data_IF_181904837293
#
_entry.id   IF_181904837293
#
_cell.length_a   1.000
_cell.length_b   1.000
_cell.length_c   1.000
_cell.angle_alpha   90.00
_cell.angle_beta   90.00
_cell.angle_gamma   90.00
#
_symmetry.space_group_name_H-M   'P 1'
#
loop_
_entity.id
_entity.type
_entity.pdbx_description
1 polymer ?
#
# COMPACT_ATOMS: atom_id res chain seq x y z
N UNK A 1 61.46 -13.99 57.57
CA UNK A 1 60.40 -12.99 57.17
C UNK A 1 61.51 -12.92 55.81
N UNK A 2 60.55 -13.07 54.53
CA UNK A 2 60.87 -13.84 53.01
C UNK A 2 60.64 -11.91 52.44
N UNK A 3 61.99 -11.19 52.07
CA UNK A 3 61.24 -10.11 51.65
C UNK A 3 61.10 -10.21 50.20
N UNK A 4 60.01 -9.69 49.63
CA UNK A 4 59.87 -9.52 48.61
C UNK A 4 60.66 -9.08 47.24
N UNK A 5 61.36 -9.61 46.68
CA UNK A 5 62.24 -8.61 45.39
C UNK A 5 61.32 -8.24 44.16
N UNK A 6 61.83 -7.01 44.09
CA UNK A 6 61.14 -6.10 43.10
C UNK A 6 60.32 -6.96 42.05
N UNK A 7 61.18 -8.38 41.65
CA UNK A 7 60.23 -8.93 40.43
C UNK A 7 58.70 -8.93 40.76
N UNK A 8 58.29 -9.44 41.65
CA UNK A 8 57.04 -10.21 42.09
C UNK A 8 55.64 -8.82 42.18
N UNK A 9 56.41 -7.53 42.60
CA UNK A 9 55.71 -6.12 42.28
C UNK A 9 55.58 -6.28 40.63
N UNK A 10 55.90 -6.53 40.03
CA UNK A 10 55.84 -6.17 38.46
C UNK A 10 55.40 -7.06 37.53
N UNK A 11 55.38 -8.44 38.11
CA UNK A 11 54.18 -9.66 37.76
C UNK A 11 52.83 -9.46 37.75
N UNK A 12 52.79 -8.88 38.85
CA UNK A 12 51.23 -8.45 40.02
C UNK A 12 51.08 -7.26 39.01
N UNK A 13 51.86 -6.08 38.99
CA UNK A 13 51.46 -4.88 37.40
C UNK A 13 50.78 -5.46 36.00
N UNK A 14 51.85 -6.19 35.79
CA UNK A 14 51.94 -7.01 34.02
C UNK A 14 50.43 -7.89 34.54
N UNK A 15 50.08 -8.97 35.33
CA UNK A 15 48.98 -9.65 35.44
C UNK A 15 47.53 -8.25 35.55
N UNK A 16 47.33 -7.35 36.47
CA UNK A 16 46.27 -6.51 36.28
C UNK A 16 46.33 -5.72 34.95
N UNK A 17 47.18 -5.10 34.24
CA UNK A 17 47.68 -4.57 33.35
C UNK A 17 46.46 -5.63 31.76
N UNK A 18 47.27 -6.82 32.06
CA UNK A 18 46.44 -7.78 31.47
C UNK A 18 45.01 -7.88 31.57
N UNK A 19 44.74 -8.28 32.62
CA UNK A 19 43.18 -7.99 33.23
C UNK A 19 42.27 -6.82 32.55
N UNK A 20 43.10 -5.69 33.26
CA UNK A 20 42.49 -4.47 32.17
C UNK A 20 42.03 -4.51 31.05
N UNK A 21 43.18 -5.06 30.09
CA UNK A 21 43.04 -5.07 28.59
C UNK A 21 41.94 -6.05 28.42
N UNK A 22 41.87 -7.33 28.78
CA UNK A 22 40.39 -7.93 28.39
C UNK A 22 39.05 -7.18 28.87
N UNK A 23 39.05 -6.83 30.36
CA UNK A 23 37.87 -6.02 30.45
C UNK A 23 37.54 -4.81 29.35
N UNK A 24 38.34 -4.16 28.92
CA UNK A 24 38.43 -3.41 27.73
C UNK A 24 37.94 -3.72 26.55
N UNK A 25 38.54 -5.09 26.25
CA UNK A 25 37.60 -5.94 25.20
C UNK A 25 36.29 -6.49 25.25
N UNK A 26 36.36 -7.07 26.65
CA UNK A 26 34.91 -7.44 26.59
C UNK A 26 34.13 -6.36 26.79
N UNK A 27 34.03 -5.42 27.13
CA UNK A 27 33.56 -4.07 27.18
C UNK A 27 33.04 -3.68 25.55
N UNK A 28 34.35 -3.48 24.84
CA UNK A 28 34.09 -3.82 23.27
C UNK A 28 33.05 -4.01 22.64
N UNK A 29 33.27 -5.53 23.09
CA UNK A 29 32.89 -6.75 22.41
C UNK A 29 31.06 -6.91 22.99
N UNK A 30 30.96 -6.62 23.72
CA UNK A 30 29.36 -6.48 24.47
C UNK A 30 28.64 -5.87 24.03
N UNK A 31 29.52 -4.00 23.86
CA UNK A 31 28.75 -3.22 22.80
C UNK A 31 28.61 -3.30 21.71
N UNK A 32 29.46 -3.74 20.77
CA UNK A 32 29.42 -4.13 19.20
C UNK A 32 28.31 -5.18 19.34
N UNK A 33 27.98 -6.56 20.25
CA UNK A 33 27.09 -7.34 19.94
C UNK A 33 25.80 -6.67 20.21
N UNK A 34 25.26 -5.90 20.72
CA UNK A 34 24.37 -5.24 21.48
C UNK A 34 23.35 -4.40 20.07
N UNK A 35 25.15 -3.70 19.56
CA UNK A 35 24.46 -3.16 18.85
C UNK A 35 24.09 -3.15 16.97
N UNK A 36 24.79 -4.67 17.32
CA UNK A 36 24.25 -5.64 16.06
C UNK A 36 22.83 -5.95 16.11
N UNK A 37 22.66 -6.68 17.80
CA UNK A 37 21.14 -6.84 17.86
C UNK A 37 20.29 -6.02 17.69
N UNK A 38 20.95 -4.87 18.27
CA UNK A 38 19.40 -3.53 17.89
C UNK A 38 19.11 -3.45 16.33
N UNK A 39 20.53 -3.37 15.53
CA UNK A 39 20.28 -3.25 14.07
C UNK A 39 19.37 -4.19 13.52
N UNK A 40 19.68 -5.77 13.65
CA UNK A 40 19.10 -6.77 13.43
C UNK A 40 17.50 -6.72 13.57
N UNK A 41 17.50 -6.47 15.21
CA UNK A 41 15.61 -6.14 15.16
C UNK A 41 15.28 -4.92 14.52
N UNK A 42 15.83 -3.47 14.67
CA UNK A 42 15.09 -2.93 13.70
C UNK A 42 15.08 -3.29 12.15
N UNK A 43 15.80 -4.21 11.68
CA UNK A 43 15.58 -4.73 10.20
C UNK A 43 14.53 -5.68 10.14
N UNK A 44 14.34 -6.73 11.27
CA UNK A 44 13.66 -7.55 11.43
C UNK A 44 11.79 -6.83 11.32
N UNK A 45 11.98 -5.90 12.22
CA UNK A 45 10.50 -4.82 12.23
C UNK A 45 9.94 -4.58 11.20
N UNK A 46 11.17 -3.70 10.49
CA UNK A 46 11.05 -2.94 9.15
C UNK A 46 10.44 -4.15 8.13
N UNK A 47 11.45 -5.74 8.25
CA UNK A 47 10.47 -6.43 7.35
C UNK A 47 9.56 -7.15 7.61
N UNK A 48 8.96 -7.46 8.99
CA UNK A 48 7.32 -7.39 8.99
C UNK A 48 6.42 -6.38 8.32
N UNK A 49 7.14 -5.26 8.53
CA UNK A 49 5.74 -3.76 8.09
C UNK A 49 5.87 -3.94 7.02
N UNK A 50 6.87 -4.41 6.06
CA UNK A 50 6.72 -4.30 4.23
C UNK A 50 6.08 -5.95 3.68
N UNK A 51 6.42 -6.66 4.49
CA UNK A 51 5.41 -7.78 4.48
C UNK A 51 4.18 -7.82 5.20
N UNK A 52 3.67 -7.58 5.96
CA UNK A 52 2.15 -6.92 6.22
C UNK A 52 1.41 -5.89 5.19
N UNK A 53 2.22 -4.75 4.93
CA UNK A 53 1.97 -4.09 3.76
C UNK A 53 1.71 -4.36 2.03
N UNK A 54 2.55 -5.74 1.80
CA UNK A 54 2.55 -6.18 0.54
C UNK A 54 1.29 -7.22 0.95
N UNK A 55 1.22 -7.74 1.74
CA UNK A 55 -0.30 -8.98 2.37
C UNK A 55 -1.02 -7.50 2.09
N UNK A 56 -1.51 -6.58 2.68
CA UNK A 56 -2.46 -5.77 2.50
C UNK A 56 -2.84 -5.64 1.11
N UNK A 57 -1.73 -4.83 0.42
CA UNK A 57 -1.78 -4.37 -1.08
C UNK A 57 -2.00 -5.58 -2.01
N UNK A 58 -1.86 -7.11 -1.77
CA UNK A 58 -2.42 -8.14 -3.17
C UNK A 58 -3.79 -8.47 -2.19
N UNK A 59 -4.28 -8.22 -0.95
CA UNK A 59 -5.57 -8.31 -1.10
C UNK A 59 -6.38 -7.25 -1.71
N UNK A 60 -5.81 -5.77 -1.31
CA UNK A 60 -6.67 -4.57 -1.69
C UNK A 60 -6.92 -4.58 -3.42
N UNK A 61 -5.75 -5.44 -4.18
CA UNK A 61 -5.75 -5.68 -5.56
C UNK A 61 -6.66 -6.61 -5.94
N UNK A 62 -6.99 -7.85 -4.80
CA UNK A 62 -7.90 -8.47 -5.20
C UNK A 62 -8.82 -8.24 -5.63
N UNK A 63 -9.58 -7.95 -4.26
CA UNK A 63 -11.06 -7.01 -3.98
C UNK A 63 -10.84 -5.52 -5.50
N UNK A 64 -10.11 -4.84 -5.38
CA UNK A 64 -9.91 -3.99 -6.46
C UNK A 64 -10.46 -4.31 -8.12
N UNK A 65 -9.60 -5.83 -8.15
CA UNK A 65 -10.24 -6.72 -9.41
C UNK A 65 -11.50 -6.99 -9.48
N UNK A 66 -12.31 -7.57 -7.94
CA UNK A 66 -13.39 -7.96 -8.43
C UNK A 66 -14.68 -6.73 -8.98
N UNK A 67 -14.48 -5.48 -8.28
CA UNK A 67 -15.09 -4.49 -8.23
C UNK A 67 -14.97 -3.51 -10.15
N UNK A 68 -13.79 -4.11 -10.38
CA UNK A 68 -13.35 -3.32 -11.66
C UNK A 68 -14.02 -4.58 -13.33
N UNK A 69 -14.16 -5.43 -12.85
CA UNK A 69 -14.89 -6.42 -13.36
C UNK A 69 -16.55 -6.16 -13.59
N UNK A 70 -17.06 -5.87 -12.40
CA UNK A 70 -18.37 -5.56 -12.17
C UNK A 70 -18.76 -4.25 -12.77
N UNK A 71 -17.63 -3.17 -12.78
CA UNK A 71 -18.00 -1.87 -13.75
C UNK A 71 -17.95 -2.19 -15.02
N UNK A 72 -17.15 -2.84 -15.62
CA UNK A 72 -16.88 -3.57 -16.82
C UNK A 72 -17.87 -3.90 -17.40
N UNK A 73 -18.85 -5.20 -16.85
CA UNK A 73 -20.12 -5.75 -17.19
C UNK A 73 -21.15 -5.03 -17.03
N UNK A 74 -21.42 -4.42 -15.88
CA UNK A 74 -22.57 -3.67 -15.12
C UNK A 74 -22.54 -2.50 -14.81
N UNK A 75 -23.90 -1.67 -15.37
CA UNK A 75 -23.79 -0.39 -15.08
C UNK A 75 -23.07 -0.19 -13.43
N UNK A 76 -22.24 1.25 -13.18
CA UNK A 76 -21.43 0.72 -11.65
C UNK A 76 -22.43 1.20 -10.60
N UNK A 77 -22.56 0.43 -10.14
CA UNK A 77 -23.24 0.93 -8.29
C UNK A 77 -22.83 2.26 -7.53
N UNK A 78 -23.13 2.88 -6.58
CA UNK A 78 -22.15 3.67 -5.52
C UNK A 78 -21.44 4.55 -6.38
N UNK A 79 -22.23 5.23 -7.25
CA UNK A 79 -21.61 6.55 -7.93
C UNK A 79 -22.04 8.04 -7.13
N UNK A 80 -20.81 8.20 -6.72
CA UNK A 80 -20.91 9.46 -6.24
C UNK A 80 -20.20 10.63 -7.02
N UNK A 81 -20.49 11.91 -6.82
CA UNK A 81 -20.02 13.29 -7.12
C UNK A 81 -18.14 13.30 -7.27
N UNK A 82 -18.11 13.59 -8.36
CA UNK A 82 -16.07 13.64 -8.22
C UNK A 82 -15.69 14.52 -7.10
N UNK A 83 -15.00 13.96 -6.54
CA UNK A 83 -14.31 14.31 -5.12
C UNK A 83 -12.57 14.57 -5.25
N UNK A 84 -11.77 15.18 -4.68
CA UNK A 84 -10.18 14.90 -4.76
C UNK A 84 -9.96 13.55 -4.00
N UNK A 85 -8.85 12.60 -4.68
CA UNK A 85 -9.16 11.32 -3.69
C UNK A 85 -8.48 11.68 -2.39
N UNK A 86 -7.61 12.71 -2.02
CA UNK A 86 -7.02 12.91 -0.43
C UNK A 86 -8.09 13.05 -0.01
N UNK A 87 -9.28 14.04 -0.34
CA UNK A 87 -10.45 14.19 0.74
C UNK A 87 -11.17 12.80 0.74
N UNK A 88 -11.83 12.16 -0.01
CA UNK A 88 -12.06 11.30 -0.33
C UNK A 88 -11.63 10.09 0.85
N UNK A 89 -10.41 9.83 1.08
CA UNK A 89 -9.91 8.58 1.37
C UNK A 89 -9.81 9.66 2.99
N UNK A 90 -9.68 10.80 3.45
CA UNK A 90 -9.52 11.82 4.74
C UNK A 90 -11.37 11.63 5.27
N UNK A 91 -12.29 10.89 4.60
CA UNK A 91 -13.32 11.07 4.99
C UNK A 91 -13.85 9.82 5.83
N UNK A 92 -14.68 10.08 6.94
CA UNK A 92 -14.77 9.00 8.28
C UNK A 92 -15.47 7.73 8.16
N UNK A 93 -15.39 7.27 8.58
CA UNK A 93 -15.90 5.33 7.99
C UNK A 93 -17.61 6.03 8.07
N UNK A 94 -18.10 6.39 8.82
CA UNK A 94 -19.77 6.37 8.87
C UNK A 94 -19.81 7.65 7.38
N UNK A 95 -19.20 8.04 6.69
CA UNK A 95 -19.26 8.72 5.35
C UNK A 95 -19.72 7.69 4.48
N UNK A 96 -18.31 6.64 4.75
CA UNK A 96 -18.11 5.60 3.51
C UNK A 96 -19.48 4.46 3.94
N UNK A 97 -20.21 3.92 5.01
CA UNK A 97 -21.25 3.52 5.49
C UNK A 97 -22.23 3.86 4.76
N UNK A 98 -22.62 5.05 4.40
CA UNK A 98 -23.40 5.98 3.83
C UNK A 98 -24.01 6.16 2.82
N UNK A 99 -22.88 6.03 1.85
CA UNK A 99 -22.47 6.98 0.51
C UNK A 99 -22.01 6.01 -0.64
N UNK A 100 -21.15 4.69 -0.10
CA UNK A 100 -20.23 3.84 -0.47
C UNK A 100 -21.00 2.47 -0.64
N UNK A 101 -20.63 1.85 -1.30
CA UNK A 101 -21.24 0.48 -1.68
C UNK A 101 -20.35 -0.16 -0.58
N UNK A 102 -20.27 -1.67 0.12
CA UNK A 102 -19.86 -2.58 0.76
C UNK A 102 -19.54 -3.98 0.42
N UNK A 103 -18.63 -4.52 1.20
CA UNK A 103 -18.37 -5.87 0.71
C UNK A 103 -17.38 -6.67 1.90
N UNK A 104 -17.55 -7.70 1.74
CA UNK A 104 -16.80 -8.71 2.73
C UNK A 104 -15.77 -9.66 2.17
N UNK A 105 -14.54 -9.47 2.06
CA UNK A 105 -13.48 -10.72 1.58
C UNK A 105 -12.67 -11.43 2.63
N UNK A 106 -12.78 -12.78 2.56
CA UNK A 106 -11.70 -13.11 3.65
C UNK A 106 -12.36 -12.79 5.41
N UNK A 107 -13.14 -12.03 5.57
CA UNK A 107 -13.38 -11.50 7.03
C UNK A 107 -12.79 -9.93 6.79
N UNK A 108 -12.11 -9.13 5.96
CA UNK A 108 -11.99 -7.96 5.55
C UNK A 108 -12.82 -7.39 4.79
N UNK A 109 -13.73 -6.41 5.79
CA UNK A 109 -14.99 -5.33 5.62
C UNK A 109 -13.98 -4.17 4.79
N UNK A 110 -14.61 -4.08 3.42
CA UNK A 110 -14.22 -3.31 2.90
C UNK A 110 -15.44 -2.01 1.98
N UNK A 111 -15.18 -1.12 1.77
CA UNK A 111 -15.81 0.25 1.06
C UNK A 111 -15.34 0.64 -0.10
N UNK A 112 -16.33 0.92 -0.82
CA UNK A 112 -15.73 1.71 -2.28
C UNK A 112 -16.93 2.22 -2.51
N UNK A 113 -16.32 3.44 -3.64
CA UNK A 113 -16.97 4.31 -4.55
C UNK A 113 -16.84 5.08 -5.65
N UNK A 114 -17.65 4.94 -6.41
CA UNK A 114 -17.46 5.05 -7.90
C UNK A 114 -17.40 6.41 -8.62
N UNK A 115 -16.63 7.54 -9.36
CA UNK A 115 -16.81 8.18 -9.63
C UNK A 115 -16.95 8.52 -11.22
N UNK A 116 -17.77 8.78 -11.77
CA UNK A 116 -17.74 9.19 -13.35
C UNK A 116 -16.63 10.29 -13.83
N UNK A 117 -16.04 9.75 -14.72
CA UNK A 117 -14.99 10.83 -14.89
C UNK A 117 -15.52 11.19 -16.52
N UNK A 118 -14.62 11.89 -17.30
CA UNK A 118 -15.12 12.48 -18.37
C UNK A 118 -15.13 11.60 -19.82
N UNK A 119 -16.35 11.53 -20.30
CA UNK A 119 -16.25 10.32 -21.71
C UNK A 119 -14.91 11.48 -22.69
N UNK A 120 -14.37 9.85 -23.31
CA UNK A 120 -13.61 10.16 -24.23
C UNK A 120 -13.85 9.66 -25.53
N UNK A 121 -14.72 10.55 -26.40
CA UNK A 121 -15.23 10.52 -27.36
C UNK A 121 -14.40 9.84 -28.67
N UNK A 122 -13.10 10.82 -28.52
CA UNK A 122 -12.13 10.26 -29.56
C UNK A 122 -10.99 8.84 -29.02
N UNK A 123 -11.66 7.99 -28.35
CA UNK A 123 -11.09 6.75 -27.65
C UNK A 123 -12.44 5.43 -28.05
N UNK A 124 -11.55 4.68 -28.48
CA UNK A 124 -12.40 3.64 -28.81
C UNK A 124 -11.51 2.36 -28.22
N UNK A 125 -12.50 1.32 -27.61
CA UNK A 125 -12.17 -0.04 -27.76
C UNK A 125 -12.56 -1.07 -28.81
N UNK A 126 -11.87 -1.40 -29.31
CA UNK A 126 -12.41 -3.26 -30.19
C UNK A 126 -12.55 -2.38 -31.48
N UNK A 127 -13.53 -3.67 -32.30
CA UNK A 127 -13.27 -3.83 -33.06
C UNK A 127 -14.95 -2.80 -33.95
N UNK A 128 -15.02 -1.58 -34.99
CA UNK A 128 -15.52 -0.88 -35.27
C UNK A 128 -16.67 -2.20 -35.95
N UNK A 129 -18.17 -1.96 -34.79
CA UNK A 129 -19.14 -2.52 -35.10
C UNK A 129 -20.14 -1.45 -35.89
N UNK A 130 -20.39 -1.65 -37.55
CA UNK A 130 -21.00 -1.09 -38.27
C UNK A 130 -20.57 0.40 -38.69
N UNK A 131 -19.51 0.74 -38.74
CA UNK A 131 -18.62 2.05 -38.58
C UNK A 131 -18.77 2.66 -37.63
N UNK A 132 -19.62 2.43 -36.61
CA UNK A 132 -19.51 3.09 -35.26
C UNK A 132 -18.43 2.88 -34.68
N UNK A 133 -18.12 4.23 -34.15
CA UNK A 133 -16.60 3.79 -32.78
C UNK A 133 -17.68 4.09 -31.76
N UNK A 134 -17.55 2.89 -31.13
CA UNK A 134 -18.13 2.84 -29.68
C UNK A 134 -16.79 3.51 -28.92
N UNK A 135 -17.04 4.80 -28.13
CA UNK A 135 -16.07 5.54 -27.59
C UNK A 135 -15.74 4.91 -26.20
N UNK A 136 -15.04 5.97 -25.16
CA UNK A 136 -14.58 4.85 -24.08
C UNK A 136 -15.10 5.58 -22.68
N UNK A 137 -15.63 5.43 -22.08
CA UNK A 137 -16.14 5.96 -20.44
C UNK A 137 -15.10 5.89 -19.56
N UNK A 138 -14.87 6.63 -18.57
CA UNK A 138 -14.14 6.58 -17.90
C UNK A 138 -14.53 6.45 -16.19
N UNK A 139 -14.07 5.53 -15.64
CA UNK A 139 -14.28 5.49 -13.73
C UNK A 139 -13.66 5.49 -13.15
N UNK A 140 -13.64 6.25 -11.99
CA UNK A 140 -12.58 6.19 -10.95
C UNK A 140 -13.12 5.62 -9.83
N UNK A 141 -12.51 4.22 -9.21
CA UNK A 141 -12.65 3.25 -8.43
C UNK A 141 -11.79 3.62 -7.15
N UNK A 142 -12.55 4.39 -6.00
CA UNK A 142 -11.85 4.37 -4.57
C UNK A 142 -12.01 3.32 -3.92
N UNK A 143 -11.43 2.53 -3.09
CA UNK A 143 -11.61 1.30 -2.26
C UNK A 143 -10.69 1.87 -1.04
N UNK A 144 -11.76 1.91 0.04
CA UNK A 144 -11.14 1.78 1.78
C UNK A 144 -11.39 0.07 2.07
N UNK A 145 -10.08 -0.34 2.58
CA UNK A 145 -9.93 -1.48 3.25
C UNK A 145 -10.03 -1.20 4.81
N UNK A 146 -11.22 -1.96 5.85
CA UNK A 146 -11.02 -1.78 7.52
C UNK A 146 -9.99 -2.60 7.92
N UNK A 147 -9.62 -2.94 8.65
CA UNK A 147 -8.58 -4.15 9.32
C UNK A 147 -9.47 -3.94 10.61
N UNK A 148 -10.14 -5.27 11.03
CA UNK A 148 -10.55 -5.77 11.79
C UNK A 148 -9.87 -5.34 13.61
N UNK A 149 -10.18 -4.42 13.93
CA UNK A 149 -9.52 -3.71 15.17
C UNK A 149 -9.49 -2.51 14.85
N UNK A 150 -9.29 -1.88 14.02
CA UNK A 150 -9.06 -0.36 13.67
C UNK A 150 -10.53 0.32 14.19
N UNK A 151 -9.84 1.08 15.19
CA UNK A 151 -10.68 2.48 16.09
C UNK A 151 -10.73 3.61 14.64
N UNK A 152 -12.03 3.84 14.87
CA UNK A 152 -12.57 4.68 13.66
C UNK A 152 -11.16 5.87 13.20
N UNK A 153 -10.50 6.09 13.70
CA UNK A 153 -9.30 6.87 14.08
C UNK A 153 -8.34 6.95 13.05
N UNK A 154 -8.08 5.47 12.95
CA UNK A 154 -6.70 4.61 11.70
C UNK A 154 -7.47 5.14 10.37
N UNK A 155 -6.25 5.68 9.63
CA UNK A 155 -6.71 5.74 7.79
C UNK A 155 -7.07 4.06 7.68
N UNK A 156 -7.90 3.60 7.42
CA UNK A 156 -7.81 2.42 6.78
C UNK A 156 -7.26 2.44 5.24
N UNK A 157 -6.65 1.14 4.76
CA UNK A 157 -5.91 1.09 3.59
C UNK A 157 -6.72 1.65 1.85
N UNK A 158 -6.32 2.83 1.60
CA UNK A 158 -6.82 2.98 0.23
C UNK A 158 -6.58 2.88 -1.00
N UNK A 159 -7.01 2.54 -1.80
CA UNK A 159 -6.75 2.18 -2.97
C UNK A 159 -7.42 2.66 -3.87
N UNK A 160 -7.05 3.35 -5.37
CA UNK A 160 -8.03 4.15 -6.22
C UNK A 160 -7.27 3.31 -7.72
N UNK A 161 -8.83 3.25 -8.54
CA UNK A 161 -7.96 2.51 -9.94
C UNK A 161 -9.08 3.18 -10.67
N UNK A 162 -7.92 3.60 -11.97
CA UNK A 162 -9.08 4.02 -12.99
C UNK A 162 -9.48 3.12 -13.83
N UNK A 163 -10.59 2.93 -14.72
CA UNK A 163 -11.18 1.84 -15.21
C UNK A 163 -12.08 2.51 -16.68
N UNK A 164 -11.66 1.87 -17.70
CA UNK A 164 -12.47 2.19 -18.98
C UNK A 164 -13.26 0.92 -19.39
N UNK A 165 -14.42 1.29 -19.70
CA UNK A 165 -15.07 0.93 -20.34
C UNK A 165 -15.99 1.34 -21.68
N UNK A 166 -16.59 0.21 -22.25
CA UNK A 166 -17.27 0.63 -23.50
C UNK A 166 -18.46 1.58 -23.02
N UNK A 167 -18.91 2.99 -23.98
CA UNK A 167 -19.70 3.89 -23.78
C UNK A 167 -20.86 3.35 -24.55
N UNK A 168 -21.99 2.88 -24.24
CA UNK A 168 -23.40 2.51 -25.30
C UNK A 168 -23.71 4.03 -26.14
N UNK A 169 -23.27 4.88 -26.56
CA UNK A 169 -23.24 5.89 -27.51
C UNK A 169 -22.23 6.01 -28.39
N UNK A 170 -22.75 6.07 -29.61
CA UNK A 170 -21.95 6.03 -30.83
C UNK A 170 -21.94 7.67 -30.81
N UNK A 171 -19.91 7.68 -30.65
CA UNK A 171 -19.99 9.64 -30.94
C UNK A 171 -19.26 10.00 -32.17
N UNK A 172 -19.58 11.16 -32.45
CA UNK A 172 -18.32 11.79 -33.60
C UNK A 172 -17.41 12.26 -32.76
N UNK A 173 -16.02 11.92 -33.34
CA UNK A 173 -14.83 12.51 -32.62
C UNK A 173 -14.45 13.49 -33.45
N UNK A 174 -13.48 14.34 -33.44
CA UNK A 174 -13.33 15.89 -34.29
C UNK A 174 -11.33 15.79 -33.90
N UNK A 175 -11.02 15.27 -32.89
CA UNK A 175 -9.99 15.01 -32.64
C UNK A 175 -9.06 13.64 -33.23
N UNK A 176 -7.72 13.43 -32.53
CA UNK A 176 -7.22 12.01 -33.16
C UNK A 176 -7.35 10.82 -32.79
N UNK A 177 -8.47 9.97 -33.06
CA UNK A 177 -8.70 8.92 -32.28
C UNK A 177 -7.70 8.03 -31.85
N UNK A 178 -7.52 7.33 -30.95
CA UNK A 178 -6.68 6.60 -30.28
C UNK A 178 -7.25 5.31 -29.62
N UNK A 179 -6.53 4.11 -30.05
CA UNK A 179 -7.25 2.66 -29.75
C UNK A 179 -6.62 2.23 -27.99
N UNK A 180 -8.00 2.14 -27.38
CA UNK A 180 -7.56 2.10 -25.48
C UNK A 180 -8.00 0.42 -25.67
N UNK A 181 -7.09 0.14 -24.79
CA UNK A 181 -7.92 -1.51 -23.52
C UNK A 181 -9.22 -1.07 -22.43
N UNK A 182 -9.74 -1.88 -22.89
CA UNK A 182 -10.90 -1.83 -21.67
C UNK A 182 -10.45 -2.48 -20.29
N UNK A 183 -10.59 -1.74 -19.09
CA UNK A 183 -10.42 -2.10 -18.04
C UNK A 183 -9.84 -1.54 -17.35
N UNK A 184 -8.65 -2.24 -16.41
CA UNK A 184 -7.43 -1.00 -15.45
C UNK A 184 -6.81 -0.61 -16.30
N UNK A 185 -7.08 0.95 -16.24
CA UNK A 185 -6.04 1.60 -16.62
C UNK A 185 -4.41 2.08 -16.35
N UNK A 186 -5.15 2.69 -15.14
CA UNK A 186 -3.83 3.01 -13.67
C UNK A 186 -4.58 2.69 -12.80
N UNK A 187 -3.72 2.65 -11.31
CA UNK A 187 -4.32 2.32 -9.87
C UNK A 187 -3.13 3.13 -9.10
N UNK A 188 -3.77 3.48 -7.80
CA UNK A 188 -2.50 4.02 -6.79
C UNK A 188 -2.82 3.63 -5.72
N UNK A 189 -2.02 3.51 -4.55
CA UNK A 189 -2.12 3.81 -2.91
C UNK A 189 -2.48 4.99 -2.61
N UNK A 190 -3.63 6.20 -1.90
CA UNK A 190 -3.50 6.98 -1.42
C UNK A 190 -2.98 7.55 -0.17
#
# INVERSE_FOLDING_TARGET
MRTCSSGCLREKRARGFVLFSILVFLQIFSLLSVYSLLRAAASLKQDDFLLQHERRLQIANRIMRQIEHRVETDQPGCLISRMPAYKLAARPLRWWELNACSGNLDGIRYYYAVEREELDRCAYAGQIADNHLLAVQYYRLTLLMVSAGQEETEPGYCLQSTVAVHANQGVSCSGRLRRIQIGRQMWREI
#
